data_IF_154520290496
#
_entry.id   IF_154520290496
#
_cell.length_a   1.000
_cell.length_b   1.000
_cell.length_c   1.000
_cell.angle_alpha   90.00
_cell.angle_beta   90.00
_cell.angle_gamma   90.00
#
_symmetry.space_group_name_H-M   'P 1'
#
loop_
_entity.id
_entity.type
_entity.pdbx_description
1 polymer ?
#
# COMPACT_ATOMS: atom_id res chain seq x y z
N UNK A 1 -14.98 10.45 1.42
CA UNK A 1 -13.54 10.63 1.81
C UNK A 1 -12.88 9.64 0.80
N UNK A 2 -11.99 10.66 -0.36
CA UNK A 2 -11.16 10.15 -1.11
C UNK A 2 -10.25 9.08 -1.07
N UNK A 3 -10.10 7.91 -0.66
CA UNK A 3 -9.25 6.49 -0.47
C UNK A 3 -7.90 6.86 -0.71
N UNK A 4 -8.18 7.77 -2.11
CA UNK A 4 -7.01 8.33 -3.40
C UNK A 4 -6.27 8.86 -2.61
N UNK A 5 -6.73 10.17 -1.73
CA UNK A 5 -6.11 10.91 -1.19
C UNK A 5 -5.35 10.34 0.23
N UNK A 6 -5.89 9.91 0.65
CA UNK A 6 -5.62 9.01 2.02
C UNK A 6 -4.48 8.33 1.50
N UNK A 7 -4.50 7.78 0.71
CA UNK A 7 -3.13 6.67 0.29
C UNK A 7 -1.82 7.66 -0.07
N UNK A 8 -1.95 8.66 -1.13
CA UNK A 8 -1.07 9.59 -1.42
C UNK A 8 -0.61 10.01 -0.18
N UNK A 9 -1.36 10.88 0.30
CA UNK A 9 -0.82 11.25 1.95
C UNK A 9 -0.01 10.40 2.86
N UNK A 10 -0.36 8.99 2.95
CA UNK A 10 0.07 8.11 4.00
C UNK A 10 0.90 7.55 3.28
N UNK A 11 1.31 7.64 1.59
CA UNK A 11 2.87 7.74 0.95
C UNK A 11 3.97 8.73 1.29
N UNK A 12 3.43 9.84 1.49
CA UNK A 12 4.77 10.94 1.20
C UNK A 12 5.25 10.47 2.87
N UNK A 13 6.13 9.22 3.18
CA UNK A 13 6.95 9.55 3.96
C UNK A 13 8.34 9.80 3.88
N UNK A 14 8.93 10.19 5.20
CA UNK A 14 10.56 10.37 5.07
C UNK A 14 11.17 9.27 4.27
N UNK A 15 11.04 8.20 3.61
CA UNK A 15 11.46 7.04 3.32
C UNK A 15 11.27 7.11 1.56
N UNK A 16 13.18 7.41 0.77
CA UNK A 16 12.34 7.43 -0.55
C UNK A 16 12.02 6.30 -0.79
N UNK A 17 12.65 4.73 -0.37
CA UNK A 17 12.23 3.74 -1.08
C UNK A 17 10.84 3.47 -0.80
N UNK A 18 10.15 3.84 -0.05
CA UNK A 18 8.72 3.77 0.32
C UNK A 18 8.13 4.35 -0.67
N UNK A 19 8.88 5.52 -1.54
CA UNK A 19 7.83 6.60 -1.86
C UNK A 19 8.27 6.11 -3.80
N UNK A 20 9.22 5.23 -4.03
CA UNK A 20 9.52 4.62 -4.61
C UNK A 20 8.62 3.67 -5.48
N UNK A 21 8.76 1.95 -4.61
CA UNK A 21 7.26 1.38 -4.28
C UNK A 21 6.32 1.66 -4.40
N UNK A 22 5.78 2.29 -3.52
CA UNK A 22 4.45 3.19 -3.31
C UNK A 22 3.98 3.64 -4.98
N UNK A 23 5.32 4.83 -5.26
CA UNK A 23 4.53 5.07 -6.88
C UNK A 23 4.76 4.26 -7.93
N UNK A 24 5.33 3.47 -7.99
CA UNK A 24 5.29 2.50 -8.76
C UNK A 24 4.01 1.55 -8.97
N UNK A 25 4.31 0.97 -7.80
CA UNK A 25 2.82 0.40 -7.25
C UNK A 25 1.21 1.21 -7.96
N UNK A 26 1.26 2.53 -7.43
CA UNK A 26 0.33 3.33 -7.54
C UNK A 26 -0.10 3.84 -9.46
N UNK A 27 0.64 3.63 -10.19
CA UNK A 27 1.11 3.47 -11.61
C UNK A 27 0.62 2.39 -12.16
N UNK A 28 1.16 1.16 -11.66
CA UNK A 28 1.03 -0.42 -12.36
C UNK A 28 -0.52 -0.83 -11.55
N UNK A 29 -0.58 -1.02 -10.58
CA UNK A 29 -1.88 -1.96 -9.78
C UNK A 29 -2.80 -0.98 -9.50
N UNK A 30 -2.81 0.70 -9.50
CA UNK A 30 -3.94 0.93 -8.70
C UNK A 30 -5.30 1.63 -9.68
N UNK A 31 -4.89 1.10 -10.54
CA UNK A 31 -5.74 1.28 -11.26
C UNK A 31 -6.98 -0.27 -11.55
N UNK A 32 -6.21 -1.07 -11.31
CA UNK A 32 -6.15 -2.92 -11.40
C UNK A 32 -6.70 -3.04 -10.45
N UNK A 33 -6.84 -2.27 -9.04
CA UNK A 33 -7.08 -2.53 -7.53
C UNK A 33 -8.64 -2.09 -7.64
N UNK A 34 -9.18 -3.41 -6.87
CA UNK A 34 -10.93 -2.73 -6.66
C UNK A 34 -10.93 -2.24 -5.18
N UNK A 35 -12.18 -2.06 -5.16
CA UNK A 35 -12.49 -0.87 -3.83
C UNK A 35 -11.74 -1.63 -2.49
N UNK A 36 -12.27 -3.30 -2.57
CA UNK A 36 -11.75 -4.11 -1.36
C UNK A 36 -10.43 -4.02 -1.44
N UNK A 37 -9.86 -4.12 -2.01
CA UNK A 37 -8.22 -4.34 -2.00
C UNK A 37 -6.93 -2.38 -1.58
N UNK A 38 -8.15 -1.74 -2.11
CA UNK A 38 -7.73 -0.31 -1.56
C UNK A 38 -8.03 -0.37 0.20
N UNK A 39 -9.10 -0.82 0.38
CA UNK A 39 -8.78 -0.68 1.71
C UNK A 39 -8.40 -1.72 2.57
N UNK A 40 -8.27 -2.73 1.80
CA UNK A 40 -6.56 -3.54 2.63
C UNK A 40 -5.83 -2.57 2.01
N UNK A 41 -5.54 -2.12 1.35
CA UNK A 41 -4.03 -1.30 1.07
C UNK A 41 -4.13 -0.24 2.16
N UNK A 42 -5.14 0.58 3.00
CA UNK A 42 -5.07 1.65 3.78
C UNK A 42 -5.16 0.68 4.80
N UNK A 43 -5.60 -0.24 5.07
CA UNK A 43 -5.68 -1.14 6.59
C UNK A 43 -3.72 -1.03 6.76
N UNK A 44 -3.40 -1.62 5.28
CA UNK A 44 -1.17 -1.85 5.76
C UNK A 44 -1.05 -0.55 5.97
N UNK A 45 -1.33 0.76 4.74
CA UNK A 45 -0.87 2.03 5.41
C UNK A 45 -1.46 2.80 6.32
N UNK A 46 -1.91 2.26 7.62
CA UNK A 46 -1.93 2.78 9.08
C UNK A 46 -0.90 1.98 9.96
N UNK A 47 -0.18 0.62 9.19
CA UNK A 47 1.20 0.46 9.68
C UNK A 47 2.64 1.21 9.99
N UNK A 48 3.06 1.25 10.33
CA UNK A 48 4.41 1.76 10.82
C UNK A 48 5.44 1.74 10.09
N UNK A 49 5.66 2.99 8.93
CA UNK A 49 7.01 3.01 8.08
C UNK A 49 8.00 1.57 8.19
N UNK A 50 8.45 1.71 9.10
CA UNK A 50 9.50 0.27 9.67
C UNK A 50 8.81 -1.44 9.35
N UNK A 51 7.96 -1.28 9.66
CA UNK A 51 6.90 -2.57 9.14
C UNK A 51 6.48 -2.45 7.79
N UNK A 52 6.12 -1.83 7.26
CA UNK A 52 5.85 -1.40 5.73
C UNK A 52 6.64 -1.62 4.89
N UNK A 53 8.48 -1.17 5.29
CA UNK A 53 9.55 -1.18 4.72
C UNK A 53 9.87 -2.72 4.84
N UNK A 54 9.99 -3.08 5.98
CA UNK A 54 10.84 -4.31 6.15
C UNK A 54 9.90 -5.57 5.81
N UNK A 55 8.13 -5.08 5.24
CA UNK A 55 7.53 -6.27 4.77
C UNK A 55 7.95 -6.03 3.29
N UNK A 56 7.98 -4.83 2.68
CA UNK A 56 7.86 -4.41 1.14
C UNK A 56 9.68 -4.79 1.28
N UNK A 57 10.09 -5.04 1.87
CA UNK A 57 12.00 -5.59 1.79
C UNK A 57 11.85 -7.16 1.35
N UNK A 58 10.97 -7.76 1.82
CA UNK A 58 11.13 -9.14 1.77
C UNK A 58 9.91 -9.57 0.91
N UNK A 59 8.53 -8.64 0.41
CA UNK A 59 7.76 -9.22 -0.09
C UNK A 59 6.82 -7.97 -0.69
N UNK A 60 5.77 -8.58 -2.29
CA UNK A 60 5.59 -7.42 -2.43
C UNK A 60 4.57 -7.11 -2.01
N UNK A 61 3.93 -5.60 -2.21
CA UNK A 61 2.96 -5.17 -1.58
C UNK A 61 1.44 -5.86 -2.30
N UNK A 62 1.31 -6.41 -3.62
CA UNK A 62 0.30 -7.11 -3.46
C UNK A 62 -0.24 -8.49 -3.40
N UNK A 63 0.74 -9.19 -2.62
CA UNK A 63 0.90 -10.48 -1.80
C UNK A 63 0.24 -10.02 -0.50
N UNK A 64 0.26 -8.65 0.43
CA UNK A 64 0.08 -7.97 1.09
C UNK A 64 -1.44 -7.80 1.28
N UNK A 65 -1.43 -6.94 0.06
CA UNK A 65 -3.10 -6.90 0.01
C UNK A 65 -3.80 -7.97 -0.26
N UNK A 66 -3.17 -9.32 -1.59
CA UNK A 66 -4.29 -10.24 -1.32
C UNK A 66 -4.14 -11.28 0.16
N UNK A 67 -3.37 -11.05 1.02
CA UNK A 67 -3.42 -11.65 2.01
C UNK A 67 -4.51 -10.78 3.18
N UNK A 68 -4.53 -10.13 3.04
CA UNK A 68 -5.67 -9.22 3.72
C UNK A 68 -7.07 -9.18 3.09
N UNK A 69 -7.34 -9.23 2.36
CA UNK A 69 -8.40 -9.62 1.39
C UNK A 69 -8.99 -10.70 1.76
N UNK A 70 -8.29 -11.78 1.73
CA UNK A 70 -8.38 -12.82 1.97
C UNK A 70 -8.96 -13.18 3.31
N UNK A 71 -8.86 -12.41 4.43
CA UNK A 71 -9.44 -12.64 5.70
C UNK A 71 -10.57 -12.25 5.92
N UNK A 72 -11.36 -11.91 4.91
CA UNK A 72 -12.83 -11.39 4.87
C UNK A 72 -13.97 -12.14 4.01
#
# INVERSE_FOLDING_TARGET
MNIDHVIRYKSRRGLLELDLVLGDFYQNEYESLSLVEKNALLKILKKQDNDLWNILSTRNLRELIKEEVSDD
#
